data_IF_683394761667
#
_entry.id   IF_683394761667
#
_cell.length_a   1.000
_cell.length_b   1.000
_cell.length_c   1.000
_cell.angle_alpha   90.00
_cell.angle_beta   90.00
_cell.angle_gamma   90.00
#
_symmetry.space_group_name_H-M   'P 1'
#
loop_
_entity.id
_entity.type
_entity.pdbx_description
1 polymer ?
#
# COMPACT_ATOMS: atom_id res chain seq x y z
N UNK A 1 13.33 -9.01 -20.17
CA UNK A 1 13.25 -10.23 -18.59
C UNK A 1 14.31 -10.83 -19.18
N UNK A 2 14.38 -11.65 -19.79
CA UNK A 2 15.60 -12.91 -20.01
C UNK A 2 17.34 -12.07 -19.62
N UNK A 3 17.46 -11.20 -20.31
CA UNK A 3 18.61 -10.33 -20.15
C UNK A 3 19.10 -9.57 -18.97
N UNK A 4 17.94 -8.87 -18.37
CA UNK A 4 17.88 -8.68 -16.94
C UNK A 4 18.12 -9.69 -15.95
N UNK A 5 17.68 -10.79 -16.42
CA UNK A 5 17.70 -11.87 -15.10
C UNK A 5 19.09 -12.25 -15.59
N UNK A 6 19.88 -12.61 -16.83
CA UNK A 6 21.60 -12.92 -16.60
C UNK A 6 22.15 -12.09 -16.18
N UNK A 7 21.76 -10.60 -16.62
CA UNK A 7 22.78 -9.57 -15.86
C UNK A 7 22.47 -9.51 -14.26
N UNK A 8 21.67 -10.09 -13.49
CA UNK A 8 21.43 -10.54 -11.82
C UNK A 8 22.54 -11.52 -11.77
N UNK A 9 22.46 -12.85 -12.42
CA UNK A 9 23.15 -13.60 -12.08
C UNK A 9 24.56 -13.76 -12.66
N UNK A 10 24.84 -12.90 -13.46
CA UNK A 10 26.62 -12.53 -13.56
C UNK A 10 27.23 -11.86 -12.78
N UNK A 11 26.27 -10.49 -12.25
CA UNK A 11 26.98 -9.56 -10.90
C UNK A 11 26.83 -9.90 -10.20
N UNK A 12 26.09 -10.78 -9.40
CA UNK A 12 25.97 -11.66 -8.76
C UNK A 12 27.47 -12.40 -8.01
N UNK A 13 27.68 -13.70 -9.61
CA UNK A 13 28.68 -14.17 -9.34
C UNK A 13 30.10 -13.30 -9.10
N UNK A 14 30.06 -12.34 -9.87
CA UNK A 14 31.06 -11.65 -10.12
C UNK A 14 31.24 -10.34 -8.14
N UNK A 15 30.20 -10.98 -7.52
CA UNK A 15 30.59 -10.39 -6.32
C UNK A 15 29.40 -8.94 -5.88
N UNK A 16 28.99 -8.64 -6.55
CA UNK A 16 28.42 -7.03 -6.21
C UNK A 16 27.47 -7.28 -5.36
N UNK A 17 27.38 -6.66 -5.03
CA UNK A 17 26.00 -6.17 -3.46
C UNK A 17 24.81 -6.58 -4.09
N UNK A 18 23.80 -6.58 -3.54
CA UNK A 18 22.40 -6.54 -4.11
C UNK A 18 21.83 -5.06 -4.85
N UNK A 19 22.22 -3.93 -3.94
CA UNK A 19 21.86 -2.97 -3.72
C UNK A 19 22.96 -2.00 -5.64
N UNK A 20 24.20 -2.93 -5.41
CA UNK A 20 24.64 -2.64 -6.99
C UNK A 20 24.16 -3.02 -8.31
N UNK A 21 23.62 -4.17 -8.01
CA UNK A 21 23.01 -5.03 -8.93
C UNK A 21 21.24 -4.21 -9.48
N UNK A 22 20.50 -3.77 -7.91
CA UNK A 22 19.40 -3.30 -8.46
C UNK A 22 19.65 -1.35 -9.24
N UNK A 23 21.03 -1.37 -9.50
CA UNK A 23 20.93 0.06 -9.74
C UNK A 23 21.55 -0.14 -11.44
N UNK A 24 22.50 -1.06 -11.29
CA UNK A 24 23.17 -1.51 -12.83
C UNK A 24 22.18 -1.89 -13.66
N UNK A 25 21.35 -2.70 -13.03
CA UNK A 25 20.45 -3.45 -13.58
C UNK A 25 19.12 -2.38 -14.27
N UNK A 26 18.92 -1.42 -13.92
CA UNK A 26 18.45 -0.40 -14.29
C UNK A 26 18.74 0.26 -15.66
N UNK A 27 20.38 0.32 -15.91
CA UNK A 27 21.00 0.98 -17.28
C UNK A 27 21.02 -0.18 -18.08
N UNK A 28 20.30 -1.38 -17.57
CA UNK A 28 21.00 -2.29 -19.09
C UNK A 28 19.98 -2.21 -20.40
N UNK A 29 18.81 -2.08 -20.06
CA UNK A 29 18.18 -1.61 -20.97
C UNK A 29 17.27 -0.04 -21.34
N UNK A 30 16.98 0.47 -22.65
CA UNK A 30 16.13 1.47 -22.67
C UNK A 30 15.02 1.13 -23.58
N UNK A 31 14.36 2.13 -23.65
CA UNK A 31 12.91 1.80 -24.83
C UNK A 31 13.20 1.59 -26.18
N UNK A 32 14.36 1.92 -26.51
CA UNK A 32 14.38 2.04 -27.86
C UNK A 32 14.87 0.35 -28.11
N UNK A 33 15.59 -0.30 -27.32
CA UNK A 33 16.10 -1.91 -27.02
C UNK A 33 14.96 -2.48 -27.11
N UNK A 34 13.71 -2.21 -26.98
CA UNK A 34 12.76 -3.45 -26.66
C UNK A 34 11.56 -3.03 -27.55
N UNK A 35 10.46 -4.16 -27.63
CA UNK A 35 9.59 -3.64 -28.80
C UNK A 35 8.48 -2.35 -28.12
N UNK A 36 7.57 -1.98 -28.68
CA UNK A 36 6.64 -0.76 -28.20
C UNK A 36 5.60 -1.51 -26.92
N UNK A 37 5.28 -0.75 -26.01
CA UNK A 37 5.05 -1.11 -24.91
C UNK A 37 5.33 -1.91 -24.20
N UNK A 38 6.45 -2.75 -23.92
CA UNK A 38 7.01 -3.35 -23.34
C UNK A 38 7.75 -2.90 -21.94
N UNK A 39 8.17 -1.58 -21.99
CA UNK A 39 8.87 -0.57 -20.99
C UNK A 39 7.59 -0.30 -19.84
N UNK A 40 6.54 -0.25 -20.51
CA UNK A 40 4.99 0.73 -20.00
C UNK A 40 4.60 -1.48 -19.14
N UNK A 41 4.76 -2.53 -19.82
CA UNK A 41 4.62 -3.74 -18.91
C UNK A 41 5.53 -3.67 -17.84
N UNK A 42 6.55 -3.97 -17.93
CA UNK A 42 7.67 -4.31 -16.98
C UNK A 42 7.64 -3.41 -15.92
N UNK A 43 7.17 -3.17 -14.46
CA UNK A 43 7.44 -2.51 -13.62
C UNK A 43 8.46 -3.11 -12.39
N UNK A 44 8.89 -4.24 -12.64
CA UNK A 44 9.96 -5.01 -11.68
C UNK A 44 10.62 -6.27 -12.42
N UNK A 45 11.26 -6.48 -12.03
CA UNK A 45 12.04 -7.78 -12.45
C UNK A 45 12.60 -8.27 -10.70
N UNK A 46 11.99 -9.56 -10.47
CA UNK A 46 12.91 -10.18 -9.25
C UNK A 46 13.38 -11.58 -10.01
N UNK A 47 14.04 -11.66 -9.07
CA UNK A 47 15.19 -12.52 -9.51
C UNK A 47 15.89 -13.06 -8.19
N UNK A 48 16.40 -14.33 -7.99
CA UNK A 48 17.04 -15.22 -6.82
C UNK A 48 18.26 -15.47 -7.37
N UNK A 49 19.53 -15.31 -6.89
CA UNK A 49 20.83 -15.28 -7.36
C UNK A 49 21.55 -15.85 -5.73
N UNK A 50 22.39 -16.89 -6.21
CA UNK A 50 23.66 -17.02 -5.18
C UNK A 50 24.66 -16.22 -4.84
N UNK A 51 24.83 -15.49 -3.83
CA UNK A 51 25.95 -14.35 -3.71
C UNK A 51 27.25 -14.94 -2.80
N UNK A 52 27.88 -14.74 -2.76
CA UNK A 52 28.86 -15.38 -1.57
C UNK A 52 28.76 -15.08 -0.40
N UNK A 53 27.44 -14.50 0.16
CA UNK A 53 26.65 -14.34 1.42
C UNK A 53 25.92 -15.78 1.23
N UNK A 54 25.65 -16.17 0.46
CA UNK A 54 24.13 -17.20 0.24
C UNK A 54 23.63 -16.64 -0.29
N UNK A 55 22.17 -16.93 -0.81
CA UNK A 55 20.65 -16.84 -2.14
C UNK A 55 20.43 -15.40 -1.56
N UNK A 56 19.85 -14.97 -1.80
CA UNK A 56 19.66 -13.51 -1.77
C UNK A 56 18.64 -12.73 -3.10
N UNK A 57 17.57 -12.36 -2.55
CA UNK A 57 16.31 -12.08 -3.77
C UNK A 57 17.03 -10.75 -3.95
N UNK A 58 17.02 -10.35 -5.99
CA UNK A 58 17.30 -8.95 -6.02
C UNK A 58 15.74 -8.47 -7.01
N UNK A 59 15.47 -7.65 -6.55
CA UNK A 59 14.34 -6.81 -7.07
C UNK A 59 14.59 -5.72 -7.77
N UNK A 60 14.70 -5.30 -9.62
CA UNK A 60 15.19 -4.54 -10.44
C UNK A 60 13.39 -3.64 -10.60
N UNK A 61 13.14 -2.11 -9.27
CA UNK A 61 12.25 -1.75 -10.26
C UNK A 61 12.41 -0.85 -11.44
N UNK A 62 11.67 -0.59 -11.94
CA UNK A 62 11.51 0.19 -13.38
C UNK A 62 12.44 -0.28 -14.17
N UNK A 63 13.05 -1.55 -14.72
CA UNK A 63 14.35 -1.87 -15.42
C UNK A 63 14.60 -1.48 -16.48
N UNK A 64 13.27 -0.52 -17.37
CA UNK A 64 13.65 -0.04 -18.33
C UNK A 64 13.47 1.17 -18.45
N UNK A 65 14.54 2.33 -18.10
CA UNK A 65 14.66 3.60 -17.83
C UNK A 65 14.64 4.59 -19.31
N UNK A 66 13.52 5.36 -19.33
CA UNK A 66 13.18 6.86 -20.41
C UNK A 66 11.66 6.44 -19.94
N UNK A 67 11.01 6.15 -19.47
CA UNK A 67 9.26 5.99 -19.04
C UNK A 67 9.53 6.86 -17.91
N UNK A 68 9.44 8.25 -18.62
CA UNK A 68 8.64 9.32 -17.53
C UNK A 68 6.86 9.22 -17.42
N UNK A 69 6.88 8.61 -15.87
CA UNK A 69 5.36 8.60 -15.47
C UNK A 69 4.86 10.29 -15.34
N UNK A 70 5.21 11.32 -16.50
CA UNK A 70 4.90 12.68 -16.04
C UNK A 70 3.33 12.50 -16.66
N UNK A 71 2.65 13.84 -16.44
CA UNK A 71 1.42 14.21 -16.84
C UNK A 71 2.25 14.57 -18.19
N UNK A 72 1.26 13.88 -18.81
CA UNK A 72 0.99 14.26 -20.83
C UNK A 72 1.15 15.75 -21.07
N UNK A 73 2.08 16.22 -21.50
CA UNK A 73 1.79 18.17 -22.28
C UNK A 73 1.72 17.05 -23.81
N UNK A 74 0.88 17.50 -24.53
CA UNK A 74 0.67 17.15 -25.65
C UNK A 74 1.71 17.33 -26.85
N UNK A 75 2.60 17.93 -26.62
CA UNK A 75 3.83 18.41 -27.60
C UNK A 75 4.71 17.11 -27.40
N UNK A 76 4.75 16.82 -28.95
CA UNK A 76 5.85 16.27 -29.89
C UNK A 76 6.48 14.66 -28.80
N UNK A 77 5.82 13.42 -29.35
CA UNK A 77 6.67 12.53 -29.83
C UNK A 77 5.36 11.23 -29.97
N UNK A 78 5.58 10.37 -30.59
CA UNK A 78 4.31 9.32 -30.56
C UNK A 78 3.75 8.46 -29.42
N UNK A 79 2.32 8.70 -29.53
CA UNK A 79 1.32 8.31 -28.67
C UNK A 79 1.83 7.08 -27.87
N UNK A 80 3.00 6.97 -26.99
CA UNK A 80 3.46 5.59 -25.89
C UNK A 80 2.29 4.22 -25.90
N UNK A 81 2.64 3.72 -26.23
CA UNK A 81 0.89 2.02 -25.86
C UNK A 81 1.44 2.03 -24.90
N UNK A 82 0.38 1.69 -23.80
CA UNK A 82 0.12 1.42 -22.76
C UNK A 82 -0.52 0.12 -22.80
N UNK A 83 -0.06 -1.21 -22.86
CA UNK A 83 -1.17 -2.35 -22.92
C UNK A 83 -1.90 -2.66 -21.50
N UNK A 84 -2.99 -2.69 -21.95
CA UNK A 84 -3.92 -3.05 -20.41
C UNK A 84 -3.88 -1.79 -19.98
N UNK A 85 -4.26 -0.21 -20.43
CA UNK A 85 -4.86 0.82 -19.82
C UNK A 85 -5.81 0.81 -19.47
N UNK A 86 -6.25 1.19 -18.16
CA UNK A 86 -7.44 2.04 -17.50
C UNK A 86 -7.48 2.87 -17.81
N UNK A 87 -8.89 3.07 -18.49
CA UNK A 87 -8.87 4.99 -19.31
C UNK A 87 -10.10 5.44 -18.47
N UNK A 88 -9.67 6.49 -17.87
CA UNK A 88 -11.09 7.19 -16.93
C UNK A 88 -11.70 7.85 -17.53
N UNK A 89 -12.49 8.62 -17.65
CA UNK A 89 -13.28 10.05 -18.04
C UNK A 89 -12.39 10.94 -17.92
N UNK A 90 -12.33 12.15 -18.53
CA UNK A 90 -11.40 13.35 -18.35
C UNK A 90 -11.86 13.81 -17.17
N UNK A 91 -13.07 14.05 -16.81
CA UNK A 91 -13.81 14.57 -16.35
C UNK A 91 -14.29 13.91 -14.94
N UNK A 92 -13.73 12.78 -14.72
CA UNK A 92 -13.91 11.48 -13.31
C UNK A 92 -13.29 12.53 -12.26
N UNK A 93 -14.84 12.60 -11.07
CA UNK A 93 -14.49 13.06 -10.09
C UNK A 93 -14.20 11.98 -8.89
N UNK A 94 -13.44 11.98 -7.66
CA UNK A 94 -13.04 11.13 -6.67
C UNK A 94 -14.76 10.69 -6.11
N UNK A 95 -14.64 8.85 -6.10
CA UNK A 95 -15.85 8.06 -5.49
C UNK A 95 -15.49 8.19 -4.33
N UNK A 96 -16.86 9.15 -3.51
CA UNK A 96 -16.97 9.13 -2.46
C UNK A 96 -17.52 7.88 -1.67
N UNK A 97 -16.78 7.07 -0.52
CA UNK A 97 -17.41 5.76 -0.01
C UNK A 97 -18.00 6.00 1.65
N UNK A 98 -18.65 5.22 1.89
CA UNK A 98 -19.53 5.40 3.25
C UNK A 98 -20.55 6.64 3.20
N UNK A 99 -21.03 6.59 2.31
CA UNK A 99 -21.71 8.16 2.27
C UNK A 99 -23.25 7.92 2.58
N UNK A 100 -23.68 8.70 3.38
CA UNK A 100 -24.85 8.35 4.10
C UNK A 100 -24.85 8.04 5.81
N UNK A 101 -23.59 7.77 6.03
CA UNK A 101 -22.82 7.17 6.93
C UNK A 101 -23.11 8.00 8.42
N UNK A 102 -23.42 7.97 9.66
CA UNK A 102 -23.02 8.82 10.57
C UNK A 102 -21.24 8.68 10.51
N UNK A 103 -20.46 10.38 10.52
CA UNK A 103 -19.46 10.42 10.79
C UNK A 103 -19.41 10.71 12.19
N UNK A 104 -18.11 9.65 13.27
CA UNK A 104 -17.86 10.16 14.82
C UNK A 104 -16.55 9.98 14.57
N UNK A 105 -15.82 11.70 15.11
CA UNK A 105 -14.62 11.61 15.52
C UNK A 105 -14.04 11.30 17.02
N UNK A 106 -13.00 10.64 17.33
CA UNK A 106 -12.57 10.33 18.02
C UNK A 106 -10.69 10.69 18.13
N UNK A 107 -10.71 10.99 19.32
CA UNK A 107 -9.37 10.98 19.56
C UNK A 107 -8.61 9.91 19.97
N UNK A 108 -7.00 9.65 19.60
CA UNK A 108 -6.55 8.07 19.97
C UNK A 108 -5.00 8.61 20.08
N UNK A 109 -4.16 7.86 21.17
CA UNK A 109 -3.12 8.16 21.14
C UNK A 109 -2.03 7.00 21.46
N UNK A 110 -0.72 6.64 20.75
CA UNK A 110 -0.13 5.63 20.68
C UNK A 110 1.07 5.77 21.57
N UNK A 111 0.97 5.40 23.02
CA UNK A 111 2.02 5.71 24.53
C UNK A 111 2.85 4.57 24.30
N UNK A 112 2.74 3.60 23.30
CA UNK A 112 3.27 2.23 22.83
C UNK A 112 4.52 2.65 22.40
N UNK A 113 5.93 1.63 22.79
CA UNK A 113 6.97 1.55 21.97
C UNK A 113 7.36 0.90 20.67
N UNK A 114 5.47 0.46 20.06
CA UNK A 114 5.77 0.20 18.64
C UNK A 114 4.27 0.78 18.12
N UNK A 115 4.66 0.47 16.67
CA UNK A 115 3.75 1.04 15.99
C UNK A 115 2.22 0.53 15.77
N UNK A 116 1.16 0.85 16.08
CA UNK A 116 -0.27 -0.26 15.46
C UNK A 116 -0.90 0.27 14.70
N UNK A 117 -1.04 -0.83 13.83
CA UNK A 117 -1.63 -0.57 12.34
C UNK A 117 -3.27 -0.61 13.07
N UNK A 118 -4.40 0.16 12.28
CA UNK A 118 -5.60 -0.74 12.82
C UNK A 118 -6.64 -0.70 11.09
N UNK A 119 -6.97 -1.85 10.81
CA UNK A 119 -7.96 -1.78 9.68
C UNK A 119 -8.92 -1.09 8.90
N UNK A 120 -9.77 -1.31 7.67
CA UNK A 120 -11.01 0.28 7.84
C UNK A 120 -12.08 -0.61 7.84
N UNK A 121 -11.87 -1.88 8.39
CA UNK A 121 -12.98 -2.90 8.44
C UNK A 121 -12.85 -3.67 10.70
N UNK A 122 -12.04 -3.18 10.91
CA UNK A 122 -11.58 -3.41 12.06
C UNK A 122 -12.63 -2.75 13.23
N UNK A 123 -13.87 -3.44 13.97
CA UNK A 123 -14.24 -2.91 15.03
C UNK A 123 -13.28 -2.28 16.19
N UNK A 124 -13.51 -0.73 15.82
CA UNK A 124 -12.75 0.13 16.55
C UNK A 124 -12.44 0.22 18.06
N UNK A 125 -13.48 0.02 19.10
CA UNK A 125 -13.50 -0.37 20.29
C UNK A 125 -12.46 -1.70 20.73
N UNK A 126 -12.19 -2.50 19.92
CA UNK A 126 -11.59 -3.94 20.15
C UNK A 126 -10.36 -3.08 19.70
N UNK A 127 -9.81 -2.46 19.32
CA UNK A 127 -8.64 -2.00 18.67
C UNK A 127 -7.25 -2.65 19.95
N UNK A 128 -5.96 -2.45 19.65
CA UNK A 128 -5.02 -3.05 20.90
C UNK A 128 -5.77 -1.93 21.43
N UNK A 129 -5.33 -2.67 23.10
CA UNK A 129 -5.47 -1.96 24.55
C UNK A 129 -4.44 -0.93 24.64
N UNK A 130 -3.05 -1.43 23.88
CA UNK A 130 -2.07 0.09 24.59
C UNK A 130 -2.27 1.17 23.19
N UNK A 131 -3.52 1.62 22.65
CA UNK A 131 -4.02 2.89 22.67
C UNK A 131 -4.79 2.95 23.61
N UNK A 132 -4.60 4.48 23.83
CA UNK A 132 -4.82 4.86 24.33
C UNK A 132 -6.58 5.82 23.82
N UNK A 133 -7.12 6.04 24.69
CA UNK A 133 -8.84 6.47 24.25
C UNK A 133 -9.20 7.07 25.24
N UNK A 134 -9.98 8.28 25.69
CA UNK A 134 -10.85 8.52 26.85
C UNK A 134 -12.12 7.82 26.58
N UNK A 135 -12.61 7.61 27.76
CA UNK A 135 -13.86 6.76 28.36
C UNK A 135 -15.25 6.68 27.35
N UNK A 136 -15.20 8.26 26.99
CA UNK A 136 -16.16 8.88 26.18
C UNK A 136 -15.52 8.72 24.60
N UNK A 137 -14.66 8.09 24.35
CA UNK A 137 -14.08 8.06 22.83
C UNK A 137 -14.01 6.77 22.45
N UNK A 138 -13.76 6.16 23.81
CA UNK A 138 -14.07 4.25 23.52
C UNK A 138 -15.54 4.04 23.52
N UNK A 139 -16.76 4.63 24.02
CA UNK A 139 -17.93 4.46 24.02
C UNK A 139 -18.65 5.25 22.50
N UNK A 140 -17.61 5.89 22.02
CA UNK A 140 -18.29 6.47 20.60
C UNK A 140 -17.55 5.66 19.82
N UNK A 141 -16.70 4.90 19.74
CA UNK A 141 -15.81 3.70 19.00
C UNK A 141 -16.68 2.27 18.92
N UNK A 142 -17.44 2.77 19.76
CA UNK A 142 -17.93 0.97 19.81
C UNK A 142 -19.18 0.85 18.97
N UNK A 143 -19.28 -0.31 17.85
CA UNK A 143 -20.01 -0.99 17.05
C UNK A 143 -19.56 0.07 15.81
N UNK A 144 -18.77 0.68 15.58
CA UNK A 144 -17.88 1.90 14.46
C UNK A 144 -16.57 0.98 13.61
N UNK A 145 -16.37 1.38 12.57
CA UNK A 145 -14.85 0.95 11.93
C UNK A 145 -14.30 2.53 11.73
N UNK A 146 -12.93 2.50 10.97
CA UNK A 146 -12.85 3.63 10.54
C UNK A 146 -13.02 4.06 9.05
N UNK A 147 -13.31 5.17 9.09
CA UNK A 147 -14.19 5.90 7.85
C UNK A 147 -12.94 6.05 6.61
N UNK A 148 -12.35 4.94 6.08
CA UNK A 148 -11.29 5.38 5.29
C UNK A 148 -11.46 3.94 4.45
N UNK A 149 -10.65 4.21 2.90
CA UNK A 149 -10.87 3.14 1.93
C UNK A 149 -11.09 2.21 2.08
N UNK A 150 -11.62 0.99 1.71
CA UNK A 150 -12.07 -0.25 1.92
C UNK A 150 -10.33 -1.20 1.44
N UNK A 151 -9.84 -1.91 2.60
CA UNK A 151 -8.28 -2.13 2.51
C UNK A 151 -7.09 -1.86 3.18
N UNK A 152 -7.74 -0.64 3.22
CA UNK A 152 -6.21 -0.08 4.12
C UNK A 152 -6.86 0.39 5.39
N UNK A 153 -5.86 1.34 5.75
CA UNK A 153 -5.56 1.51 7.52
C UNK A 153 -5.28 2.47 7.90
N UNK A 154 -5.46 3.47 9.38
CA UNK A 154 -4.57 4.07 10.25
C UNK A 154 -3.43 3.50 10.88
N UNK A 155 -2.23 3.85 11.02
CA UNK A 155 -1.34 3.89 11.36
C UNK A 155 -1.27 4.74 12.39
N UNK A 156 -0.58 4.09 13.57
CA UNK A 156 -0.39 5.11 14.61
C UNK A 156 1.15 5.00 15.40
N UNK A 157 1.94 5.82 14.82
CA UNK A 157 3.69 5.77 15.58
C UNK A 157 3.62 6.19 17.00
N UNK A 158 4.20 5.29 17.62
CA UNK A 158 4.98 5.59 18.82
C UNK A 158 4.99 6.88 19.39
N UNK A 159 4.58 6.89 20.39
CA UNK A 159 4.45 8.36 21.53
C UNK A 159 4.27 9.51 20.28
N UNK A 160 3.56 9.78 19.49
CA UNK A 160 3.18 10.62 18.24
C UNK A 160 2.47 11.61 18.81
N UNK A 161 2.08 11.94 19.50
CA UNK A 161 0.24 12.54 20.51
C UNK A 161 -0.18 11.65 20.04
N UNK A 162 -1.61 12.41 19.91
CA UNK A 162 -2.88 12.21 19.45
C UNK A 162 -3.22 12.83 18.34
N UNK A 163 -3.75 11.43 17.75
CA UNK A 163 -4.16 11.58 15.87
C UNK A 163 -5.92 11.72 16.31
N UNK A 164 -6.35 12.48 15.44
CA UNK A 164 -8.14 12.63 15.16
C UNK A 164 -8.56 11.07 14.11
N UNK A 165 -9.25 10.69 14.43
CA UNK A 165 -9.66 10.02 13.58
C UNK A 165 -11.42 9.60 13.47
N UNK A 166 -11.56 9.67 11.95
CA UNK A 166 -13.35 9.57 11.43
C UNK A 166 -13.70 7.88 11.78
N UNK A 167 -14.89 7.65 12.58
CA UNK A 167 -15.58 6.56 12.48
C UNK A 167 -17.02 6.16 11.86
N UNK A 168 -17.32 5.24 11.09
CA UNK A 168 -18.05 5.28 11.01
C UNK A 168 -19.03 4.01 11.38
N UNK A 169 -20.48 3.81 11.65
CA UNK A 169 -21.33 2.29 11.90
C UNK A 169 -20.79 1.33 11.13
N UNK A 170 -20.49 0.09 12.06
CA UNK A 170 -20.49 -0.96 10.85
C UNK A 170 -22.11 -1.63 10.05
N UNK A 171 -22.19 -1.38 9.40
CA UNK A 171 -23.93 -1.70 8.62
C UNK A 171 -23.77 -3.08 8.63
N UNK A 172 -24.66 -3.74 7.95
CA UNK A 172 -25.24 -5.05 8.27
C UNK A 172 -25.93 -5.64 9.03
N UNK A 173 -25.78 -6.72 9.73
CA UNK A 173 -26.39 -6.90 11.13
C UNK A 173 -26.05 -7.32 12.38
N UNK A 174 -24.59 -6.43 11.95
CA UNK A 174 -24.04 -5.68 12.98
C UNK A 174 -23.76 -6.83 14.05
N UNK A 175 -22.73 -7.81 13.61
CA UNK A 175 -22.77 -8.90 14.55
C UNK A 175 -20.80 -8.64 14.49
N UNK A 176 -20.08 -8.71 15.66
CA UNK A 176 -18.71 -9.41 15.72
C UNK A 176 -18.12 -10.06 16.69
N UNK A 177 -18.21 -11.47 15.30
CA UNK A 177 -17.53 -12.10 16.19
C UNK A 177 -16.28 -13.06 16.79
N UNK A 178 -15.68 -12.20 16.01
CA UNK A 178 -14.12 -12.44 16.25
C UNK A 178 -13.15 -11.23 17.38
N UNK A 179 -12.04 -10.59 16.09
CA UNK A 179 -11.09 -9.76 17.09
C UNK A 179 -10.70 -10.76 18.31
N UNK A 180 -10.35 -9.80 19.31
CA UNK A 180 -10.31 -9.61 21.11
C UNK A 180 -11.30 -10.64 21.71
N UNK A 181 -12.60 -10.65 20.55
CA UNK A 181 -13.60 -11.07 21.42
C UNK A 181 -14.58 -10.28 22.61
N UNK A 182 -14.32 -9.05 22.87
CA UNK A 182 -15.10 -8.48 23.99
C UNK A 182 -16.23 -8.25 23.64
N UNK A 183 -16.83 -8.04 22.14
CA UNK A 183 -18.21 -8.27 22.41
C UNK A 183 -18.44 -9.77 21.61
N UNK A 184 -18.25 -9.89 21.11
CA UNK A 184 -17.89 -11.77 20.51
C UNK A 184 -19.71 -12.31 20.14
N UNK A 185 -20.08 -11.38 19.38
CA UNK A 185 -21.59 -11.16 19.43
C UNK A 185 -22.14 -10.51 18.25
N UNK A 186 -23.78 -10.40 19.19
CA UNK A 186 -24.33 -8.92 18.18
C UNK A 186 -23.83 -7.21 19.14
N UNK A 187 -24.04 -6.52 18.25
CA UNK A 187 -23.55 -5.33 18.82
C UNK A 187 -24.69 -4.62 19.46
N UNK A 188 -25.89 -4.90 19.00
CA UNK A 188 -27.40 -4.37 19.89
C UNK A 188 -28.19 -4.88 20.21
N UNK A 189 -27.73 -6.40 21.14
CA UNK A 189 -28.24 -7.19 22.04
C UNK A 189 -28.13 -6.22 23.36
#
# INVERSE_FOLDING_TARGET
>A
MALLTVHVFEEARAGKSVSDIMTSGRELLRPEDVMEGVAEMIESVQVEATFPDGTKLVTIHNPIQGVRIQPIEETERQPRVHPGKVEHPADAKPISFNEGLEVTTVSVSNPQDRPVQVGSHYHFAEANPGLELSEEDREKAYGKRLNVAAGTSKRFEPCSGTDEVELVPIAGERVVLGLRKEVGGSLDD
#
